data_IF_772234101168
#
_entry.id   IF_772234101168
#
_cell.length_a   1.000
_cell.length_b   1.000
_cell.length_c   1.000
_cell.angle_alpha   90.00
_cell.angle_beta   90.00
_cell.angle_gamma   90.00
#
_symmetry.space_group_name_H-M   'P 1'
#
loop_
_entity.id
_entity.type
_entity.pdbx_description
1 polymer ?
#
# COMPACT_ATOMS: atom_id res chain seq x y z
N UNK A 1 -9.35 19.09 -7.03
CA UNK A 1 -9.25 18.38 -6.43
C UNK A 1 -8.49 16.75 -6.27
N UNK A 2 -8.86 16.51 -7.50
CA UNK A 2 -8.42 15.07 -7.36
C UNK A 2 -6.15 15.09 -7.32
N UNK A 3 -5.63 16.58 -8.11
CA UNK A 3 -4.61 16.31 -7.89
C UNK A 3 -4.00 16.72 -6.47
N UNK A 4 -4.37 17.41 -5.85
CA UNK A 4 -4.23 17.50 -4.11
C UNK A 4 -4.18 16.22 -3.55
N UNK A 5 -5.35 14.78 -4.04
CA UNK A 5 -5.64 14.01 -3.17
C UNK A 5 -4.44 12.66 -3.94
N UNK A 6 -3.95 13.06 -5.02
CA UNK A 6 -3.33 12.38 -5.86
C UNK A 6 -1.58 12.63 -5.55
N UNK A 7 -1.20 14.22 -5.18
CA UNK A 7 -0.14 14.23 -4.21
C UNK A 7 -0.17 13.83 -3.18
N UNK A 8 -1.28 14.27 -2.53
CA UNK A 8 -0.89 13.28 -1.13
C UNK A 8 -1.28 12.05 -0.71
N UNK A 9 -1.56 11.20 -1.91
CA UNK A 9 -1.50 9.60 -1.42
C UNK A 9 -0.05 9.35 -2.24
N UNK A 10 1.00 9.83 -3.43
CA UNK A 10 2.16 9.83 -3.22
C UNK A 10 3.03 10.20 -2.37
N UNK A 11 2.99 11.30 -1.84
CA UNK A 11 4.06 11.67 -0.66
C UNK A 11 3.78 10.30 0.18
N UNK A 12 2.39 10.09 0.98
CA UNK A 12 2.00 9.19 1.83
C UNK A 12 2.92 7.60 1.55
N UNK A 13 2.91 7.49 -0.10
CA UNK A 13 3.74 6.06 -0.37
C UNK A 13 4.62 6.27 -0.37
N UNK A 14 5.58 7.29 -0.67
CA UNK A 14 6.64 7.78 -0.48
C UNK A 14 7.25 7.43 1.03
N UNK A 15 6.62 8.10 2.00
CA UNK A 15 7.06 7.78 3.24
C UNK A 15 6.90 6.40 3.81
N UNK A 16 6.03 5.76 3.12
CA UNK A 16 5.71 4.31 3.84
C UNK A 16 6.78 3.07 3.05
N UNK A 17 7.34 3.65 1.62
CA UNK A 17 8.07 2.80 1.00
C UNK A 17 10.02 2.95 2.10
N UNK A 18 9.82 4.22 1.98
CA UNK A 18 10.98 4.60 3.12
C UNK A 18 10.49 3.95 4.49
N UNK A 19 9.78 4.01 5.00
CA UNK A 19 9.52 3.16 6.37
C UNK A 19 9.60 1.65 6.24
N UNK A 20 9.53 0.95 5.39
CA UNK A 20 9.92 -0.50 4.87
C UNK A 20 11.35 -0.32 5.09
N UNK A 21 12.28 0.33 4.36
CA UNK A 21 13.83 0.57 4.72
C UNK A 21 14.46 0.44 6.39
N UNK A 22 13.45 1.43 6.91
CA UNK A 22 14.02 1.83 8.45
C UNK A 22 13.69 0.66 9.19
N UNK A 23 12.68 -0.09 9.01
CA UNK A 23 12.12 -0.81 10.01
C UNK A 23 11.98 -2.72 9.35
N UNK A 24 12.64 -3.06 8.48
CA UNK A 24 12.72 -4.29 7.79
C UNK A 24 11.83 -5.42 8.50
N UNK A 25 12.31 -5.34 9.55
CA UNK A 25 12.16 -6.83 10.49
C UNK A 25 10.94 -6.42 10.89
N UNK A 26 10.34 -5.61 11.28
CA UNK A 26 8.76 -5.19 11.50
C UNK A 26 7.33 -5.85 9.94
N UNK A 27 8.37 -4.93 9.17
CA UNK A 27 7.39 -5.21 7.71
C UNK A 27 7.39 -6.71 7.30
N UNK A 28 8.66 -7.16 7.31
CA UNK A 28 8.68 -8.90 7.37
C UNK A 28 7.98 -9.75 7.97
N UNK A 29 7.70 -8.79 9.17
CA UNK A 29 6.56 -9.80 10.31
C UNK A 29 4.94 -9.69 9.87
N UNK A 30 4.91 -8.97 9.02
CA UNK A 30 3.53 -8.59 8.54
C UNK A 30 3.28 -9.70 7.22
N UNK A 31 4.36 -9.86 6.75
CA UNK A 31 4.13 -11.37 5.07
C UNK A 31 3.72 -12.39 5.64
N UNK A 32 2.43 -13.20 4.83
CA UNK A 32 2.15 -14.35 5.42
C UNK A 32 3.38 -15.35 5.14
N UNK A 33 3.21 -16.28 6.08
CA UNK A 33 4.42 -16.90 5.90
C UNK A 33 4.45 -18.29 4.72
N UNK A 34 3.64 -18.03 3.83
CA UNK A 34 3.26 -19.12 2.72
C UNK A 34 4.14 -18.26 1.68
N UNK A 35 4.37 -17.20 1.60
CA UNK A 35 5.09 -16.02 0.81
C UNK A 35 6.51 -16.66 1.71
N UNK A 36 7.63 -16.99 0.05
CA UNK A 36 8.65 -16.99 0.42
C UNK A 36 9.37 -15.82 0.19
N UNK A 37 10.85 -15.46 1.24
CA UNK A 37 11.50 -14.67 1.65
C UNK A 37 10.91 -13.19 1.76
N UNK A 38 10.50 -12.90 2.71
CA UNK A 38 9.36 -12.16 3.47
C UNK A 38 10.51 -10.58 3.24
N UNK A 39 11.90 -10.61 3.45
CA UNK A 39 12.30 -9.25 3.80
C UNK A 39 12.76 -8.72 1.90
N UNK A 40 12.34 -9.67 1.44
CA UNK A 40 13.24 -9.08 -0.63
C UNK A 40 11.64 -9.22 -0.64
N UNK A 41 10.65 -9.39 -0.73
CA UNK A 41 9.19 -8.99 -0.89
C UNK A 41 9.20 -7.39 -0.52
N UNK A 42 9.05 -7.35 1.01
CA UNK A 42 8.82 -5.98 1.49
C UNK A 42 9.89 -5.12 0.53
N UNK A 43 11.19 -5.58 0.44
CA UNK A 43 12.19 -3.86 -0.22
C UNK A 43 11.73 -4.33 -1.95
N UNK A 44 10.92 -4.83 -2.22
CA UNK A 44 10.77 -4.80 -3.65
C UNK A 44 9.47 -3.98 -3.45
N UNK A 45 8.85 -4.43 -2.66
CA UNK A 45 7.24 -3.37 -2.63
C UNK A 45 7.63 -2.15 -2.26
N UNK A 46 8.70 -1.78 -1.39
CA UNK A 46 9.05 -0.60 -1.13
C UNK A 46 9.33 0.05 -2.05
N UNK A 47 10.21 -0.09 -3.01
CA UNK A 47 10.89 0.38 -4.24
C UNK A 47 9.58 0.38 -5.10
N UNK A 48 8.42 -0.56 -5.03
CA UNK A 48 7.17 -0.05 -5.89
C UNK A 48 6.55 1.21 -5.21
N UNK A 49 6.43 1.42 -3.95
CA UNK A 49 5.46 2.52 -3.13
C UNK A 49 5.80 3.76 -3.71
N UNK A 50 7.85 4.24 -3.77
CA UNK A 50 8.23 5.19 -4.35
C UNK A 50 8.11 5.83 -5.61
N UNK A 51 8.45 4.48 -6.21
CA UNK A 51 8.35 4.80 -8.12
C UNK A 51 6.65 5.31 -8.31
N UNK A 52 5.66 4.42 -7.44
CA UNK A 52 4.19 5.07 -7.91
C UNK A 52 3.45 5.99 -7.15
N UNK A 53 4.49 6.08 -5.96
CA UNK A 53 4.15 7.85 -5.27
C UNK A 53 5.15 8.52 -6.28
N UNK A 54 5.70 8.41 -6.58
CA UNK A 54 6.43 9.49 -7.59
C UNK A 54 5.64 9.82 -9.01
N UNK A 55 5.56 8.67 -9.28
CA UNK A 55 4.31 8.87 -10.65
C UNK A 55 3.00 9.24 -10.64
N UNK A 56 2.57 9.11 -9.52
CA UNK A 56 1.40 10.14 -8.69
C UNK A 56 1.69 11.47 -8.76
N UNK A 57 2.62 12.19 -8.58
CA UNK A 57 3.13 13.37 -8.00
C UNK A 57 3.05 14.04 -9.60
N UNK A 58 3.54 13.34 -10.86
CA UNK A 58 3.98 13.76 -12.31
C UNK A 58 2.97 13.67 -12.93
N UNK A 59 2.62 14.76 -13.56
CA UNK A 59 0.64 14.77 -13.95
C UNK A 59 0.95 13.86 -15.21
N UNK A 60 1.68 13.45 -16.31
CA UNK A 60 1.92 12.80 -17.05
C UNK A 60 2.07 11.25 -16.74
N UNK A 61 2.34 11.00 -15.90
CA UNK A 61 2.22 9.41 -15.17
C UNK A 61 1.25 9.22 -14.32
N UNK A 62 0.39 10.11 -13.57
CA UNK A 62 -0.50 10.19 -12.91
C UNK A 62 -1.63 9.16 -13.04
N UNK A 63 -2.45 8.70 -14.16
CA UNK A 63 -3.43 7.94 -14.50
C UNK A 63 -3.20 7.10 -14.71
N UNK A 64 -1.99 6.54 -15.21
CA UNK A 64 -1.47 5.11 -14.64
C UNK A 64 -1.23 4.75 -13.53
N UNK A 65 -0.47 5.80 -13.25
CA UNK A 65 -0.28 5.26 -11.78
C UNK A 65 -0.76 5.04 -10.29
N UNK A 66 -2.47 5.73 -10.64
CA UNK A 66 -3.22 5.75 -9.92
C UNK A 66 -4.05 4.34 -9.97
N UNK A 67 -4.62 3.61 -11.26
CA UNK A 67 -4.66 2.67 -11.41
C UNK A 67 -3.87 1.68 -10.61
N UNK A 68 -2.51 1.20 -11.07
CA UNK A 68 -1.46 0.79 -10.13
C UNK A 68 -1.43 0.96 -9.10
N UNK A 69 -1.81 2.14 -8.26
CA UNK A 69 -1.73 2.13 -6.90
C UNK A 69 -2.90 1.13 -6.52
N UNK A 70 -3.59 1.55 -6.93
CA UNK A 70 -5.21 0.96 -6.61
C UNK A 70 -5.32 -0.58 -6.46
N UNK A 71 -4.72 -1.10 -7.85
CA UNK A 71 -4.27 -3.02 -7.73
C UNK A 71 -3.37 -2.80 -6.38
N UNK A 72 -2.06 -2.18 -6.36
CA UNK A 72 -1.45 -2.41 -5.16
C UNK A 72 -1.92 -2.66 -3.69
N UNK A 73 -2.31 -1.73 -3.82
CA UNK A 73 -3.44 -1.27 -2.48
C UNK A 73 -4.60 -2.33 -2.57
N UNK A 74 -4.76 -2.94 -3.11
CA UNK A 74 -6.32 -4.18 -3.39
C UNK A 74 -5.55 -5.14 -3.04
N UNK A 75 -4.27 -5.87 -3.72
CA UNK A 75 -2.94 -6.56 -3.12
C UNK A 75 -3.01 -6.72 -1.38
N UNK A 76 -2.44 -5.77 -0.90
CA UNK A 76 -2.29 -4.98 0.28
C UNK A 76 -3.59 -5.46 1.16
N UNK A 77 -4.47 -5.10 1.12
CA UNK A 77 -6.05 -5.33 1.57
C UNK A 77 -6.10 -6.92 1.70
N UNK A 78 -5.61 -7.34 0.47
CA UNK A 78 -5.84 -8.98 0.67
C UNK A 78 -5.02 -9.55 1.24
N UNK A 79 -3.78 -8.99 1.43
CA UNK A 79 -3.43 -9.66 3.15
C UNK A 79 -3.28 -9.31 4.02
N UNK A 80 -4.14 -8.65 4.12
CA UNK A 80 -4.38 -7.70 5.73
C UNK A 80 -5.74 -8.89 6.20
N UNK A 81 -6.71 -9.25 4.74
CA UNK A 81 -7.40 -10.31 4.79
C UNK A 81 -6.77 -11.66 5.19
N UNK A 82 -6.07 -12.00 5.18
CA UNK A 82 -5.50 -13.65 4.99
C UNK A 82 -4.93 -13.21 6.70
N UNK A 83 -4.08 -12.40 7.22
CA UNK A 83 -3.84 -12.60 8.83
C UNK A 83 -4.84 -12.29 9.32
N UNK A 84 -6.24 -11.51 8.79
CA UNK A 84 -7.27 -11.46 9.90
C UNK A 84 -8.14 -12.66 10.15
N UNK A 85 -7.92 -13.70 8.98
CA UNK A 85 -8.42 -15.16 8.73
C UNK A 85 -7.63 -15.83 9.56
N UNK A 86 -5.64 -15.60 9.65
CA UNK A 86 -5.07 -16.32 10.41
C UNK A 86 -4.62 -16.15 11.91
N UNK A 87 -5.45 -15.07 11.79
CA UNK A 87 -5.25 -14.41 13.71
C UNK A 87 -5.27 -15.48 14.49
N UNK A 88 -3.35 -15.53 15.33
CA UNK A 88 -4.29 -16.30 17.18
C UNK A 88 -4.38 -15.71 18.02
N UNK A 89 -3.82 -14.06 17.77
CA UNK A 89 -3.94 -13.18 18.81
C UNK A 89 -4.93 -12.46 18.83
N UNK A 90 -4.76 -11.24 19.04
CA UNK A 90 -6.09 -9.64 19.29
C UNK A 90 -6.49 -9.70 17.82
N UNK A 91 -7.91 -10.24 17.84
CA UNK A 91 -8.43 -9.90 16.28
C UNK A 91 -8.48 -8.94 16.13
N UNK A 92 -8.62 -7.98 17.20
CA UNK A 92 -8.90 -6.19 17.03
C UNK A 92 -7.99 -5.66 16.28
N UNK A 93 -6.82 -5.44 16.31
CA UNK A 93 -5.94 -5.37 15.82
C UNK A 93 -5.56 -5.45 14.23
N UNK A 94 -6.17 -7.07 13.88
CA UNK A 94 -5.91 -7.50 12.77
C UNK A 94 -6.82 -6.65 11.97
N UNK A 95 -7.94 -6.12 12.42
CA UNK A 95 -9.44 -5.65 12.12
C UNK A 95 -9.21 -4.27 11.82
N UNK A 96 -8.29 -3.67 12.45
CA UNK A 96 -8.04 -2.53 12.37
C UNK A 96 -7.07 -2.56 10.66
N UNK A 97 -6.29 -2.89 10.86
CA UNK A 97 -5.25 -3.52 9.77
C UNK A 97 -6.31 -3.36 8.73
N UNK A 98 -6.94 -3.92 8.43
CA UNK A 98 -7.99 -4.28 7.90
C UNK A 98 -8.80 -3.22 6.76
N UNK A 99 -9.37 -2.37 8.27
CA UNK A 99 -10.04 -1.18 7.86
C UNK A 99 -8.91 0.07 7.57
N UNK A 100 -7.61 0.19 8.08
CA UNK A 100 -6.91 1.18 7.57
C UNK A 100 -6.82 0.66 6.06
N UNK A 101 -6.34 -0.48 5.66
CA UNK A 101 -6.00 -0.84 3.90
C UNK A 101 -7.34 -0.83 2.93
N UNK A 102 -8.61 -0.88 3.47
CA UNK A 102 -9.49 -0.37 3.11
C UNK A 102 -9.62 1.26 2.78
N UNK A 103 -9.46 1.77 3.97
CA UNK A 103 -9.52 3.41 3.89
C UNK A 103 -8.07 4.12 2.33
N UNK A 104 -6.99 3.39 2.37
CA UNK A 104 -6.04 3.68 1.34
C UNK A 104 -6.55 3.32 0.31
N UNK A 105 -7.20 1.74 -0.08
CA UNK A 105 -8.25 1.27 -1.40
C UNK A 105 -9.05 2.45 -1.75
N UNK A 106 -9.78 3.01 -0.80
CA UNK A 106 -11.03 3.88 -1.02
C UNK A 106 -10.26 5.38 -1.87
N UNK A 107 -9.05 5.39 -1.22
CA UNK A 107 -8.40 6.89 -1.55
C UNK A 107 -8.15 6.54 -2.93
N UNK A 108 -7.01 5.61 -3.30
CA UNK A 108 -6.76 4.89 -4.68
C UNK A 108 -7.53 5.04 -5.61
N UNK A 109 -8.70 4.15 -5.23
CA UNK A 109 -9.69 4.19 -6.15
C UNK A 109 -10.15 5.55 -6.90
N UNK A 110 -10.64 6.37 -5.13
CA UNK A 110 -10.75 7.88 -6.09
C UNK A 110 -9.56 8.40 -6.66
N UNK A 111 -8.86 8.52 -6.65
CA UNK A 111 -7.69 9.22 -7.56
C UNK A 111 -7.78 8.28 -9.10
N UNK A 112 -7.83 7.14 -9.04
CA UNK A 112 -8.10 6.53 -10.29
C UNK A 112 -9.65 7.00 -10.86
N UNK A 113 -10.30 7.00 -10.58
CA UNK A 113 -11.65 7.56 -10.57
C UNK A 113 -11.92 8.76 -11.43
N UNK A 114 -11.17 9.79 -10.59
CA UNK A 114 -11.12 10.93 -10.93
C UNK A 114 -10.21 11.64 -11.47
N UNK A 115 -9.70 11.14 -11.96
CA UNK A 115 -8.09 11.56 -12.76
C UNK A 115 -8.51 10.69 -14.05
N UNK A 116 -9.48 10.02 -14.42
CA UNK A 116 -9.76 10.12 -15.58
C UNK A 116 -10.40 10.85 -16.45
#
# INVERSE_FOLDING_TARGET
>A
MHAIAATLLGLFLIGCGLAHFLAPAYFASLVPSWLPRPKQLVAVSAIAEIVLGTMLIVPATRALSSWLTAAMLAVYLLLWLDRLRTATGPRRAEAAGVAVNAGYLMWGGYVAMAGG
#
